data_IF_639908739890
#
_entry.id   IF_639908739890
#
_cell.length_a   1.000
_cell.length_b   1.000
_cell.length_c   1.000
_cell.angle_alpha   90.00
_cell.angle_beta   90.00
_cell.angle_gamma   90.00
#
_symmetry.space_group_name_H-M   'P 1'
#
loop_
_entity.id
_entity.type
_entity.pdbx_description
1 polymer ?
#
# COMPACT_ATOMS: atom_id res chain seq x y z
N UNK A 1 27.87 -27.36 -33.75
CA UNK A 1 28.53 -26.46 -32.50
C UNK A 1 29.89 -27.12 -33.28
N UNK A 2 31.11 -26.16 -34.00
CA UNK A 2 32.41 -26.76 -34.33
C UNK A 2 33.12 -26.30 -33.55
N UNK A 3 34.05 -26.76 -33.08
CA UNK A 3 35.14 -26.98 -32.15
C UNK A 3 35.92 -25.83 -32.62
N UNK A 4 35.89 -25.02 -32.33
CA UNK A 4 37.08 -23.97 -32.72
C UNK A 4 38.46 -23.84 -31.74
N UNK A 5 39.23 -25.18 -32.36
CA UNK A 5 40.19 -25.22 -31.65
C UNK A 5 41.47 -24.72 -32.88
N UNK A 6 41.23 -23.23 -33.00
CA UNK A 6 42.66 -22.61 -33.76
C UNK A 6 44.13 -23.15 -33.45
N UNK A 7 44.36 -24.61 -34.33
CA UNK A 7 45.90 -24.01 -34.08
C UNK A 7 46.87 -23.05 -34.59
N UNK A 8 46.97 -22.12 -33.68
CA UNK A 8 47.99 -21.37 -34.18
C UNK A 8 49.26 -21.80 -34.63
N UNK A 9 49.66 -20.99 -35.47
CA UNK A 9 50.91 -21.57 -36.02
C UNK A 9 52.06 -20.88 -35.10
N UNK A 10 53.40 -21.40 -35.03
CA UNK A 10 53.82 -20.63 -33.71
C UNK A 10 54.58 -19.20 -34.41
N UNK A 11 54.67 -18.68 -35.72
CA UNK A 11 54.67 -17.65 -36.43
C UNK A 11 53.33 -16.68 -36.22
N UNK A 12 52.22 -17.17 -35.43
CA UNK A 12 50.74 -16.11 -34.99
C UNK A 12 51.47 -15.56 -34.10
N UNK A 13 52.72 -16.02 -32.87
CA UNK A 13 53.00 -15.06 -31.57
C UNK A 13 53.60 -14.82 -31.83
N UNK A 14 54.69 -14.26 -32.75
CA UNK A 14 55.82 -13.32 -33.38
C UNK A 14 55.36 -12.18 -33.78
N UNK A 15 53.88 -12.30 -34.22
CA UNK A 15 53.40 -11.07 -35.14
C UNK A 15 52.19 -10.23 -35.04
N UNK A 16 52.40 -8.97 -34.52
CA UNK A 16 51.44 -8.33 -33.81
C UNK A 16 50.43 -8.07 -34.74
N UNK A 17 50.78 -7.62 -35.83
CA UNK A 17 49.95 -7.26 -36.84
C UNK A 17 48.84 -8.32 -37.32
N UNK A 18 49.35 -9.32 -37.44
CA UNK A 18 48.10 -10.81 -37.94
C UNK A 18 47.56 -11.02 -36.05
N UNK A 19 47.83 -10.57 -35.38
CA UNK A 19 47.00 -10.50 -34.29
C UNK A 19 46.41 -9.69 -34.04
N UNK A 20 46.28 -8.45 -34.65
CA UNK A 20 45.30 -7.39 -34.31
C UNK A 20 44.72 -7.64 -35.75
N UNK A 21 45.08 -7.91 -36.92
CA UNK A 21 43.89 -8.45 -38.08
C UNK A 21 42.59 -9.53 -37.30
N UNK A 22 43.23 -10.72 -36.90
CA UNK A 22 42.24 -11.53 -36.16
C UNK A 22 41.71 -11.04 -35.34
N UNK A 23 42.22 -10.41 -34.58
CA UNK A 23 41.43 -9.78 -33.17
C UNK A 23 40.00 -8.67 -33.91
N UNK A 24 40.26 -7.53 -35.10
CA UNK A 24 39.72 -7.58 -35.59
C UNK A 24 38.20 -8.18 -36.28
N UNK A 25 39.04 -9.03 -36.74
CA UNK A 25 37.80 -10.25 -37.37
C UNK A 25 36.91 -10.77 -36.45
N UNK A 26 37.51 -11.10 -35.61
CA UNK A 26 36.82 -11.73 -34.24
C UNK A 26 35.77 -10.54 -33.47
N UNK A 27 36.11 -9.26 -33.31
CA UNK A 27 35.79 -8.10 -33.08
C UNK A 27 33.87 -8.13 -34.58
N UNK A 28 34.31 -8.06 -35.42
CA UNK A 28 33.55 -8.08 -36.50
C UNK A 28 32.35 -9.66 -36.61
N UNK A 29 33.07 -10.42 -35.92
CA UNK A 29 31.98 -11.81 -35.69
C UNK A 29 31.11 -11.44 -34.41
N UNK A 30 31.72 -11.13 -33.49
CA UNK A 30 31.12 -11.24 -32.57
C UNK A 30 30.11 -9.65 -32.23
N UNK A 31 30.31 -8.65 -33.43
CA UNK A 31 28.86 -7.66 -33.65
C UNK A 31 28.05 -8.25 -34.80
N UNK A 32 28.35 -9.15 -35.43
CA UNK A 32 27.08 -9.88 -36.19
C UNK A 32 26.12 -10.48 -35.41
N UNK A 33 26.88 -11.46 -34.38
CA UNK A 33 26.19 -11.99 -33.38
C UNK A 33 24.99 -11.02 -32.07
N UNK A 34 25.74 -10.06 -31.99
CA UNK A 34 24.70 -8.85 -31.37
C UNK A 34 23.98 -8.88 -32.22
N UNK A 35 23.96 -8.57 -33.44
CA UNK A 35 22.49 -8.12 -34.28
C UNK A 35 21.99 -9.44 -34.09
N UNK A 36 21.90 -10.52 -34.55
CA UNK A 36 20.74 -11.50 -34.38
C UNK A 36 20.66 -11.32 -32.98
N UNK A 37 21.05 -11.33 -32.42
CA UNK A 37 20.66 -10.95 -30.69
C UNK A 37 19.37 -10.14 -30.60
N UNK A 38 19.99 -9.23 -31.37
CA UNK A 38 19.00 -8.04 -30.93
C UNK A 38 17.61 -8.56 -32.12
N UNK A 39 17.81 -8.86 -32.66
CA UNK A 39 16.31 -9.42 -33.74
C UNK A 39 15.68 -10.57 -32.64
N UNK A 40 16.44 -11.45 -31.86
CA UNK A 40 16.16 -12.20 -31.08
C UNK A 40 15.26 -11.50 -29.66
N UNK A 41 15.96 -10.24 -28.92
CA UNK A 41 15.01 -9.15 -28.07
C UNK A 41 13.75 -8.31 -29.57
N UNK A 42 13.86 -7.92 -30.25
CA UNK A 42 12.64 -6.95 -30.94
C UNK A 42 11.90 -8.26 -31.40
N UNK A 43 12.01 -9.49 -31.38
CA UNK A 43 10.60 -10.44 -31.60
C UNK A 43 10.02 -10.81 -30.11
N UNK A 44 10.70 -10.09 -29.26
CA UNK A 44 10.31 -10.87 -27.61
C UNK A 44 10.70 -12.09 -27.41
N UNK A 45 11.97 -13.01 -28.17
CA UNK A 45 12.20 -14.15 -27.40
C UNK A 45 12.76 -14.44 -26.57
N UNK A 46 12.05 -13.79 -25.44
CA UNK A 46 13.64 -13.55 -24.16
C UNK A 46 14.10 -14.99 -23.72
N UNK A 47 13.46 -16.44 -23.47
CA UNK A 47 14.32 -17.49 -23.28
C UNK A 47 15.52 -17.62 -24.63
N UNK A 48 15.52 -17.73 -26.06
CA UNK A 48 15.97 -17.71 -26.49
C UNK A 48 17.15 -16.99 -26.63
N UNK A 49 16.62 -15.64 -26.33
CA UNK A 49 18.01 -14.68 -26.50
C UNK A 49 18.84 -15.03 -24.74
N UNK A 50 18.58 -15.38 -23.82
CA UNK A 50 19.48 -15.38 -22.92
C UNK A 50 20.25 -16.84 -23.37
N UNK A 51 19.15 -18.01 -23.50
CA UNK A 51 20.26 -18.60 -24.80
C UNK A 51 21.35 -18.38 -25.17
N UNK A 52 21.17 -18.20 -26.08
CA UNK A 52 22.06 -17.22 -26.85
C UNK A 52 23.20 -15.72 -26.73
N UNK A 53 22.69 -15.34 -25.69
CA UNK A 53 24.18 -15.05 -24.33
C UNK A 53 25.05 -16.13 -23.99
N UNK A 54 24.31 -17.01 -23.24
CA UNK A 54 25.00 -18.05 -22.68
C UNK A 54 25.94 -18.65 -23.70
N UNK A 55 25.62 -18.99 -24.77
CA UNK A 55 25.99 -19.60 -26.18
C UNK A 55 27.22 -18.48 -26.40
N UNK A 56 27.11 -17.10 -26.36
CA UNK A 56 28.83 -16.55 -26.94
C UNK A 56 29.41 -16.40 -25.54
N UNK A 57 29.07 -16.38 -23.89
CA UNK A 57 29.93 -16.38 -23.26
C UNK A 57 30.53 -17.89 -23.06
N UNK A 58 29.93 -19.01 -23.64
CA UNK A 58 30.97 -20.01 -23.68
C UNK A 58 31.62 -19.83 -24.99
N UNK A 59 31.77 -19.27 -25.68
CA UNK A 59 32.74 -19.07 -27.24
C UNK A 59 33.70 -18.16 -26.97
N UNK A 60 33.43 -16.68 -26.25
CA UNK A 60 34.56 -16.10 -25.94
C UNK A 60 35.13 -16.08 -24.36
N UNK A 61 34.13 -15.70 -23.56
CA UNK A 61 34.89 -15.65 -22.40
C UNK A 61 35.09 -16.96 -21.25
N UNK A 62 34.41 -18.20 -21.58
CA UNK A 62 34.64 -19.46 -20.40
C UNK A 62 35.98 -19.55 -20.43
N UNK A 63 36.35 -20.71 -19.82
CA UNK A 63 37.38 -21.27 -19.12
C UNK A 63 38.16 -22.14 -20.42
N UNK A 64 37.30 -22.18 -21.56
CA UNK A 64 37.50 -23.10 -22.64
C UNK A 64 37.14 -21.53 -24.35
N UNK A 65 36.89 -20.42 -23.67
CA UNK A 65 36.77 -19.79 -24.86
C UNK A 65 37.97 -18.85 -25.48
N UNK A 66 37.60 -18.06 -26.46
CA UNK A 66 38.52 -17.71 -27.41
C UNK A 66 39.16 -16.56 -26.74
N UNK A 67 39.03 -16.25 -25.40
CA UNK A 67 40.05 -15.16 -24.91
C UNK A 67 40.84 -15.54 -23.64
N UNK A 68 40.22 -16.79 -22.67
CA UNK A 68 41.40 -17.33 -21.99
C UNK A 68 42.43 -18.06 -22.72
N UNK A 69 42.11 -18.88 -24.23
CA UNK A 69 42.59 -19.65 -24.98
C UNK A 69 44.21 -18.87 -25.54
N UNK A 70 43.87 -17.56 -25.65
CA UNK A 70 44.94 -16.41 -26.00
C UNK A 70 45.71 -15.94 -24.99
N UNK A 71 45.07 -15.61 -24.04
CA UNK A 71 46.04 -15.56 -22.90
C UNK A 71 46.97 -16.82 -22.28
N UNK A 72 46.15 -17.85 -22.17
CA UNK A 72 47.19 -18.56 -21.44
C UNK A 72 48.52 -18.70 -22.53
N UNK A 73 48.10 -18.72 -23.86
CA UNK A 73 49.53 -18.98 -24.72
C UNK A 73 50.50 -17.89 -25.16
N UNK A 74 50.07 -16.60 -24.22
CA UNK A 74 50.96 -15.40 -23.74
C UNK A 74 52.49 -15.77 -23.53
N UNK A 75 52.82 -17.02 -23.35
CA UNK A 75 54.41 -17.73 -22.65
C UNK A 75 55.11 -17.80 -24.04
N UNK A 76 54.09 -17.97 -25.05
CA UNK A 76 54.51 -18.10 -26.65
C UNK A 76 55.39 -17.08 -27.25
N UNK A 77 54.65 -16.17 -26.91
CA UNK A 77 54.63 -14.53 -27.66
C UNK A 77 55.85 -13.87 -27.55
N UNK A 78 56.65 -13.21 -28.42
CA UNK A 78 58.24 -12.31 -27.75
C UNK A 78 57.79 -11.24 -27.14
N UNK A 79 59.29 -11.57 -25.96
CA UNK A 79 59.19 -10.55 -25.42
C UNK A 79 58.86 -8.89 -25.50
N UNK A 80 59.62 -8.41 -26.44
CA UNK A 80 59.33 -7.26 -27.27
C UNK A 80 58.06 -7.14 -27.21
N UNK A 81 57.03 -7.53 -27.83
CA UNK A 81 55.51 -7.56 -27.78
C UNK A 81 54.41 -8.12 -27.47
N UNK A 82 54.85 -8.56 -25.97
CA UNK A 82 54.33 -9.30 -24.79
C UNK A 82 53.39 -8.40 -24.41
N UNK A 83 53.30 -7.40 -23.85
CA UNK A 83 53.10 -6.69 -23.41
C UNK A 83 51.85 -5.84 -24.03
N UNK A 84 52.21 -5.24 -25.32
CA UNK A 84 51.06 -5.17 -26.68
C UNK A 84 50.15 -6.39 -26.67
N UNK A 85 50.87 -7.65 -26.94
CA UNK A 85 49.60 -8.37 -27.12
C UNK A 85 48.28 -8.76 -25.86
N UNK A 86 48.94 -8.42 -25.03
CA UNK A 86 48.03 -8.90 -23.28
C UNK A 86 46.94 -7.83 -23.53
N UNK A 87 47.42 -6.02 -24.04
CA UNK A 87 46.39 -4.79 -23.84
C UNK A 87 45.45 -5.12 -25.08
N UNK A 88 46.24 -5.71 -25.98
CA UNK A 88 45.17 -5.60 -27.54
C UNK A 88 43.82 -6.75 -27.13
N UNK A 89 44.36 -7.91 -26.22
CA UNK A 89 43.11 -9.20 -25.67
C UNK A 89 42.56 -8.66 -24.58
N UNK A 90 42.70 -7.92 -23.85
CA UNK A 90 41.96 -7.60 -22.73
C UNK A 90 40.82 -6.29 -23.14
N UNK A 91 41.69 -5.65 -24.45
CA UNK A 91 40.59 -4.66 -24.88
C UNK A 91 39.03 -5.54 -25.63
N UNK A 92 39.44 -6.54 -26.31
CA UNK A 92 38.68 -7.08 -26.78
C UNK A 92 37.44 -7.60 -25.52
N UNK A 93 38.26 -8.39 -24.70
CA UNK A 93 37.70 -9.04 -23.31
C UNK A 93 36.84 -7.80 -23.08
N UNK A 94 36.79 -6.74 -22.43
CA UNK A 94 36.44 -5.39 -21.94
C UNK A 94 35.12 -5.36 -22.79
N UNK A 95 35.46 -5.33 -24.17
CA UNK A 95 34.42 -5.24 -25.30
C UNK A 95 33.21 -5.76 -25.23
N UNK A 96 33.55 -7.56 -25.38
CA UNK A 96 32.51 -8.10 -25.50
C UNK A 96 31.85 -8.18 -24.22
N UNK A 97 32.67 -8.57 -22.94
CA UNK A 97 31.97 -8.60 -21.63
C UNK A 97 31.18 -7.32 -21.33
N UNK A 98 31.35 -5.56 -21.63
CA UNK A 98 30.50 -4.70 -21.37
C UNK A 98 29.50 -4.97 -22.69
N UNK A 99 29.82 -5.26 -23.75
CA UNK A 99 28.38 -5.38 -25.10
C UNK A 99 27.14 -6.64 -24.15
N UNK A 100 27.55 -7.04 -23.93
CA UNK A 100 26.63 -9.10 -23.21
C UNK A 100 26.51 -8.57 -21.75
N UNK A 101 26.61 -7.49 -21.38
CA UNK A 101 26.30 -7.26 -20.04
C UNK A 101 25.27 -6.10 -20.12
N UNK A 102 25.26 -5.03 -21.37
CA UNK A 102 24.33 -4.10 -22.00
C UNK A 102 22.99 -4.66 -22.27
N UNK A 103 23.00 -6.34 -22.59
CA UNK A 103 22.14 -6.62 -23.69
C UNK A 103 21.32 -7.73 -22.10
N UNK A 104 22.05 -8.23 -21.78
CA UNK A 104 21.49 -8.48 -20.36
C UNK A 104 20.21 -7.31 -19.61
N UNK A 105 20.98 -6.49 -19.07
CA UNK A 105 20.17 -5.80 -18.64
C UNK A 105 19.15 -5.22 -19.26
N UNK A 106 18.98 -5.37 -20.94
CA UNK A 106 17.68 -4.93 -21.90
C UNK A 106 16.40 -6.18 -21.83
N UNK A 107 17.17 -7.47 -22.10
CA UNK A 107 16.41 -8.51 -21.78
C UNK A 107 15.50 -8.68 -20.25
N UNK A 108 16.50 -8.09 -19.45
CA UNK A 108 16.17 -8.44 -17.97
C UNK A 108 14.86 -7.53 -17.49
N UNK A 109 15.02 -5.90 -18.17
CA UNK A 109 13.83 -5.11 -17.89
C UNK A 109 12.93 -5.20 -18.95
N UNK A 110 12.98 -5.98 -20.05
CA UNK A 110 11.87 -6.61 -20.76
C UNK A 110 11.02 -7.98 -20.46
N UNK A 111 11.89 -8.84 -19.67
CA UNK A 111 11.33 -9.55 -18.55
C UNK A 111 10.34 -9.10 -17.48
N UNK A 112 10.93 -8.46 -16.76
CA UNK A 112 10.21 -7.72 -16.04
C UNK A 112 9.03 -6.71 -15.95
N UNK A 113 9.57 -6.32 -17.29
CA UNK A 113 7.64 -5.73 -18.07
C UNK A 113 6.77 -6.79 -18.38
N UNK A 114 7.20 -8.02 -18.80
CA UNK A 114 5.98 -9.30 -18.78
C UNK A 114 5.59 -9.98 -17.85
N UNK A 115 6.57 -10.06 -16.68
CA UNK A 115 5.69 -10.18 -15.32
C UNK A 115 4.31 -9.47 -14.90
N UNK A 116 4.34 -8.12 -15.64
CA UNK A 116 3.23 -7.25 -14.66
C UNK A 116 1.96 -7.50 -16.17
N UNK A 117 2.15 -8.05 -16.85
CA UNK A 117 0.82 -8.76 -17.91
C UNK A 117 0.75 -10.00 -17.50
N UNK A 118 -0.16 -10.38 -16.32
CA UNK A 118 -1.30 -11.16 -16.27
C UNK A 118 -2.15 -11.87 -17.63
N UNK A 119 -1.93 -12.64 -19.01
CA UNK A 119 -2.51 -12.82 -19.49
C UNK A 119 -4.10 -13.51 -19.10
N UNK A 120 -4.75 -12.61 -18.86
CA UNK A 120 -6.15 -12.56 -17.98
C UNK A 120 -7.00 -13.31 -19.32
N UNK A 121 -7.19 -14.28 -19.13
CA UNK A 121 -8.52 -14.55 -20.20
C UNK A 121 -9.82 -14.16 -19.65
N UNK A 122 -10.15 -13.26 -20.35
CA UNK A 122 -11.32 -12.75 -20.11
C UNK A 122 -12.07 -13.09 -20.33
N UNK A 123 -12.64 -14.73 -21.11
CA UNK A 123 -13.28 -15.47 -21.73
C UNK A 123 -13.92 -16.47 -20.75
N UNK A 124 -13.14 -16.09 -19.53
CA UNK A 124 -14.01 -17.47 -18.32
C UNK A 124 -15.02 -16.44 -17.75
N UNK A 125 -16.14 -16.82 -18.37
CA UNK A 125 -17.64 -16.32 -17.51
C UNK A 125 -17.51 -16.58 -16.00
N UNK A 126 -16.79 -17.95 -15.65
CA UNK A 126 -16.78 -18.02 -14.00
C UNK A 126 -16.26 -16.58 -13.14
N UNK A 127 -15.51 -15.87 -13.74
CA UNK A 127 -14.97 -14.35 -13.02
C UNK A 127 -16.12 -13.12 -12.99
N UNK A 128 -17.27 -12.94 -13.66
CA UNK A 128 -18.13 -12.10 -13.54
C UNK A 128 -18.55 -12.17 -12.22
N UNK A 129 -18.73 -13.04 -12.09
CA UNK A 129 -19.74 -13.73 -10.44
C UNK A 129 -18.99 -12.75 -9.38
N UNK A 130 -17.55 -13.00 -9.30
CA UNK A 130 -16.37 -12.61 -8.72
C UNK A 130 -15.76 -11.32 -8.36
N UNK A 131 -15.49 -10.83 -9.80
CA UNK A 131 -14.80 -9.67 -10.24
C UNK A 131 -15.29 -7.90 -9.65
N UNK A 132 -16.59 -8.10 -9.48
CA UNK A 132 -17.24 -6.68 -9.38
C UNK A 132 -17.85 -7.22 -7.81
N UNK A 133 -17.99 -7.82 -6.59
CA UNK A 133 -18.13 -7.52 -5.61
C UNK A 133 -17.31 -7.41 -4.35
N UNK A 134 -16.78 -5.84 -4.49
CA UNK A 134 -16.20 -5.36 -3.18
C UNK A 134 -16.53 -5.91 -2.13
N UNK A 135 -16.10 -6.43 -1.05
CA UNK A 135 -16.20 -6.77 0.61
C UNK A 135 -16.64 -5.66 1.24
N UNK A 136 -18.11 -6.40 2.37
CA UNK A 136 -18.92 -5.59 2.91
C UNK A 136 -18.26 -4.13 3.11
N UNK A 137 -17.06 -4.52 4.00
CA UNK A 137 -16.63 -3.16 4.97
C UNK A 137 -16.00 -1.98 3.60
N UNK A 138 -15.58 -2.78 2.15
CA UNK A 138 -15.35 -1.60 0.99
C UNK A 138 -16.80 -0.59 0.62
N UNK A 139 -17.82 -1.81 0.45
CA UNK A 139 -18.76 -1.04 0.16
C UNK A 139 -19.40 -0.11 1.04
N UNK A 140 -19.18 -0.42 2.68
CA UNK A 140 -19.79 0.96 3.64
C UNK A 140 -18.84 2.01 3.37
N UNK A 141 -17.41 1.63 3.40
CA UNK A 141 -16.57 2.90 3.16
C UNK A 141 -16.98 3.88 2.20
N UNK A 142 -17.39 2.98 0.78
CA UNK A 142 -17.92 4.07 -0.49
C UNK A 142 -19.02 4.46 -0.20
N UNK A 143 -20.07 4.25 0.41
CA UNK A 143 -21.31 4.83 1.13
C UNK A 143 -21.05 5.66 2.04
N UNK A 144 -20.12 6.02 3.09
CA UNK A 144 -19.82 6.81 3.74
C UNK A 144 -19.31 7.69 3.05
N UNK A 145 -18.38 7.62 2.16
CA UNK A 145 -17.75 8.61 1.75
C UNK A 145 -18.07 9.36 0.49
N UNK A 146 -19.45 8.74 -0.14
CA UNK A 146 -21.04 9.30 -1.06
C UNK A 146 -21.17 10.48 -0.54
N UNK A 147 -21.65 9.91 1.27
CA UNK A 147 -22.55 10.90 2.09
C UNK A 147 -21.82 11.53 2.77
N UNK A 148 -20.52 11.72 2.81
CA UNK A 148 -19.77 12.87 3.89
C UNK A 148 -19.25 13.57 2.48
N UNK A 149 -18.81 13.35 1.43
CA UNK A 149 -18.65 13.86 0.19
C UNK A 149 -19.60 15.31 -0.04
N UNK A 150 -21.09 14.75 -0.39
CA UNK A 150 -22.54 15.51 -0.54
C UNK A 150 -22.68 16.04 0.56
N UNK A 151 -21.97 15.99 1.72
CA UNK A 151 -22.07 17.27 2.91
C UNK A 151 -20.20 18.23 3.10
N UNK A 152 -19.86 17.93 1.72
CA UNK A 152 -19.05 19.21 1.61
C UNK A 152 -17.54 18.68 2.42
N UNK A 153 -17.59 17.10 3.06
CA UNK A 153 -16.32 17.27 3.69
C UNK A 153 -15.08 16.29 3.12
N UNK A 154 -14.22 16.48 2.61
CA UNK A 154 -12.87 15.77 2.20
C UNK A 154 -12.10 15.09 2.95
N UNK A 155 -11.57 13.67 1.62
CA UNK A 155 -11.02 12.81 2.40
C UNK A 155 -9.20 13.12 2.22
N UNK A 156 -9.06 12.13 3.70
CA UNK A 156 -7.76 12.62 3.88
C UNK A 156 -7.03 10.95 4.72
N UNK A 157 -6.08 10.46 4.02
CA UNK A 157 -5.67 9.48 4.44
C UNK A 157 -4.60 9.67 5.84
N UNK A 158 -4.71 8.76 6.41
CA UNK A 158 -4.21 8.42 7.80
C UNK A 158 -3.33 7.07 7.87
N UNK A 159 -2.27 7.36 9.29
CA UNK A 159 -1.21 6.62 9.21
C UNK A 159 -2.01 5.80 10.28
N UNK A 160 -1.81 4.55 9.96
CA UNK A 160 -2.32 3.00 10.85
C UNK A 160 -1.01 2.91 12.02
N UNK A 161 0.22 3.29 11.56
CA UNK A 161 1.64 3.07 12.81
C UNK A 161 1.59 5.22 13.10
N UNK A 162 1.71 5.03 14.48
CA UNK A 162 1.41 5.81 15.10
C UNK A 162 2.62 5.80 16.41
N UNK A 163 3.11 7.19 16.69
CA UNK A 163 3.41 7.59 18.44
C UNK A 163 2.55 7.85 19.22
N UNK A 164 2.89 8.00 20.54
CA UNK A 164 1.76 8.20 21.56
C UNK A 164 1.62 9.85 21.47
N UNK A 165 2.48 10.73 21.08
CA UNK A 165 1.93 11.91 20.68
C UNK A 165 0.88 12.44 20.63
N UNK A 166 1.00 11.72 19.06
CA UNK A 166 -0.84 12.24 18.30
C UNK A 166 -1.93 11.37 18.48
N UNK A 167 -1.64 9.77 19.15
CA UNK A 167 -2.69 9.23 19.40
C UNK A 167 -3.00 9.31 21.27
N UNK A 168 -2.48 9.88 21.39
CA UNK A 168 -2.91 10.92 22.90
C UNK A 168 -2.63 11.80 23.69
N UNK A 169 -1.59 12.35 23.73
CA UNK A 169 -0.96 13.79 24.33
C UNK A 169 -1.50 14.74 23.68
N UNK A 170 -1.35 14.95 22.64
CA UNK A 170 -1.92 15.94 21.81
C UNK A 170 -3.59 15.97 21.90
N UNK A 171 -3.96 15.08 22.37
CA UNK A 171 -5.61 14.67 22.25
C UNK A 171 -6.15 15.06 23.99
N UNK A 172 -5.30 15.56 24.49
CA UNK A 172 -5.28 15.83 26.12
C UNK A 172 -5.64 14.63 27.01
N UNK A 173 -5.09 13.17 26.54
CA UNK A 173 -4.78 11.98 27.04
C UNK A 173 -3.35 11.89 27.47
N UNK A 174 -3.28 12.37 29.34
CA UNK A 174 -1.86 12.61 29.48
C UNK A 174 -1.59 10.99 29.69
N UNK A 175 -0.12 10.89 30.50
CA UNK A 175 0.62 9.67 30.58
C UNK A 175 -0.03 8.67 31.48
N UNK A 176 -0.97 9.10 32.28
CA UNK A 176 -1.33 8.62 33.72
C UNK A 176 -2.89 8.78 33.64
N UNK A 177 -3.42 9.23 32.21
CA UNK A 177 -4.60 9.37 32.06
C UNK A 177 -5.77 8.09 32.16
N UNK A 178 -6.47 7.56 32.94
CA UNK A 178 -7.69 6.39 32.67
C UNK A 178 -7.99 6.05 31.35
N UNK A 179 -8.31 6.66 30.48
CA UNK A 179 -8.63 6.41 29.15
C UNK A 179 -7.40 5.75 28.52
N UNK A 180 -5.89 5.96 28.87
CA UNK A 180 -4.64 5.42 28.18
C UNK A 180 -4.97 3.54 28.25
N UNK A 181 -5.09 3.20 29.66
CA UNK A 181 -5.43 1.96 30.07
C UNK A 181 -6.60 0.96 29.66
N UNK A 182 -7.90 1.90 29.16
CA UNK A 182 -9.00 1.44 28.74
C UNK A 182 -8.96 1.06 27.25
N UNK A 183 -7.98 1.36 26.48
CA UNK A 183 -7.77 1.27 24.89
C UNK A 183 -6.50 -0.28 24.70
N UNK A 184 -5.96 -0.59 25.72
CA UNK A 184 -5.24 -1.66 25.55
C UNK A 184 -4.39 -1.44 24.16
N UNK A 185 -3.17 -1.13 24.09
CA UNK A 185 -2.56 -0.42 22.60
C UNK A 185 -1.69 -1.34 22.92
N UNK A 186 -1.27 -1.74 21.37
CA UNK A 186 -0.44 -2.42 20.86
C UNK A 186 0.90 -1.62 20.40
N UNK A 187 2.00 -1.56 20.95
CA UNK A 187 3.23 -1.30 20.98
C UNK A 187 4.03 -1.79 20.22
N UNK A 188 4.48 -0.97 19.07
CA UNK A 188 6.02 -1.54 18.42
C UNK A 188 7.34 -1.77 19.21
N UNK A 189 7.55 -3.00 19.51
CA UNK A 189 9.03 -3.37 20.35
C UNK A 189 10.22 -2.78 20.01
N UNK A 190 10.70 -2.54 21.10
CA UNK A 190 11.87 -1.11 21.04
C UNK A 190 11.79 -0.05 20.72
N UNK A 191 10.62 0.86 20.02
CA UNK A 191 10.36 1.92 19.40
C UNK A 191 9.37 2.59 20.49
N UNK A 192 8.89 3.88 19.97
CA UNK A 192 7.69 4.92 20.76
C UNK A 192 6.43 4.71 19.73
N UNK A 193 6.71 4.10 19.03
CA UNK A 193 5.40 4.13 17.94
C UNK A 193 4.04 2.52 18.40
N UNK A 194 3.10 2.68 17.91
CA UNK A 194 2.16 2.30 18.86
C UNK A 194 1.19 1.99 17.00
N UNK A 195 0.45 0.93 17.14
CA UNK A 195 -0.85 0.40 16.12
C UNK A 195 -1.43 1.64 16.82
N UNK A 196 -2.55 2.51 16.09
CA UNK A 196 -3.44 3.79 16.28
C UNK A 196 -4.81 3.36 16.71
N UNK A 197 -5.46 3.40 18.34
CA UNK A 197 -6.27 2.70 18.71
C UNK A 197 -7.50 3.00 18.99
N UNK A 198 -7.15 4.62 17.44
CA UNK A 198 -8.39 5.20 16.70
C UNK A 198 -8.19 6.10 15.73
N UNK A 199 -9.44 6.79 14.92
CA UNK A 199 -8.77 7.49 14.26
C UNK A 199 -8.31 9.04 14.29
N UNK A 200 -9.11 9.66 15.63
CA UNK A 200 -8.86 10.30 16.10
C UNK A 200 -7.44 11.11 15.95
N UNK A 201 -6.09 10.64 16.41
CA UNK A 201 -4.89 11.17 15.67
C UNK A 201 -4.39 12.01 14.78
N UNK A 202 -5.52 11.90 13.52
CA UNK A 202 -5.50 12.32 12.46
C UNK A 202 -5.93 14.04 12.55
N UNK A 203 -6.93 14.17 13.52
CA UNK A 203 -7.40 15.55 13.87
C UNK A 203 -6.48 16.06 14.05
N UNK A 204 -5.65 15.87 15.00
CA UNK A 204 -3.84 17.00 15.04
C UNK A 204 -3.35 17.12 13.92
N UNK A 205 -2.72 16.23 13.59
CA UNK A 205 -2.10 15.67 12.26
C UNK A 205 -2.25 17.09 10.60
N UNK A 206 -3.79 16.96 10.92
CA UNK A 206 -4.47 17.16 9.78
C UNK A 206 -4.77 19.25 10.09
N UNK A 207 -5.20 19.51 11.21
CA UNK A 207 -4.70 21.03 11.66
C UNK A 207 -3.78 21.35 11.61
N UNK A 208 -2.30 20.45 11.67
CA UNK A 208 -1.29 21.31 11.73
C UNK A 208 -0.72 21.70 10.08
N UNK A 209 -1.49 20.66 9.27
CA UNK A 209 -1.81 20.61 7.65
C UNK A 209 -2.07 22.10 6.90
N UNK A 210 -3.72 21.85 7.60
CA UNK A 210 -4.87 22.57 6.89
C UNK A 210 -5.02 24.06 7.51
N UNK A 211 -5.57 25.05 6.91
CA UNK A 211 -5.67 26.58 7.53
C UNK A 211 -6.92 26.20 7.42
N UNK A 212 -7.60 26.53 8.47
CA UNK A 212 -9.26 26.77 8.26
C UNK A 212 -10.11 28.02 7.18
N UNK A 213 -11.22 28.04 7.11
CA UNK A 213 -11.90 26.65 7.05
C UNK A 213 -11.99 25.12 6.55
N UNK A 214 -12.30 24.02 7.49
CA UNK A 214 -12.06 22.74 6.61
C UNK A 214 -13.08 21.51 7.01
N UNK A 215 -13.40 20.75 6.40
CA UNK A 215 -14.57 19.65 6.58
C UNK A 215 -13.56 18.65 6.51
N UNK A 216 -13.29 17.47 7.31
CA UNK A 216 -12.62 16.20 6.82
C UNK A 216 -13.19 15.13 7.55
N UNK A 217 -13.08 14.36 6.53
CA UNK A 217 -13.30 12.31 7.05
C UNK A 217 -11.70 11.65 6.54
N UNK A 218 -11.15 11.03 7.88
CA UNK A 218 -10.36 10.64 7.70
C UNK A 218 -10.98 8.91 8.27
N UNK A 219 -10.27 7.52 7.81
CA UNK A 219 -10.83 6.34 7.99
C UNK A 219 -9.51 4.83 7.86
N UNK A 220 -9.82 4.18 8.41
CA UNK A 220 -9.08 2.83 8.64
C UNK A 220 -8.82 2.18 9.37
N UNK A 221 -7.97 1.11 9.67
CA UNK A 221 -7.71 0.13 10.76
C UNK A 221 -7.32 1.18 12.03
N UNK A 222 -8.21 0.37 12.79
CA UNK A 222 -7.52 0.53 14.55
C UNK A 222 -7.07 -0.84 14.91
N UNK A 223 -6.64 -0.80 16.24
CA UNK A 223 -6.30 -1.70 16.81
C UNK A 223 -6.28 -1.44 18.07
N UNK A 224 -6.95 -2.57 19.19
CA UNK A 224 -6.81 -2.74 20.26
C UNK A 224 -6.58 -4.59 21.15
N UNK A 225 -6.52 -4.43 21.94
CA UNK A 225 -5.75 -6.10 22.81
C UNK A 225 -7.52 -6.20 22.95
N UNK A 226 -8.44 -6.12 22.67
CA UNK A 226 -9.71 -6.16 22.88
C UNK A 226 -9.47 -8.10 23.02
N UNK A 227 -10.36 -8.92 23.51
CA UNK A 227 -10.69 -10.45 23.32
C UNK A 227 -11.73 -9.95 21.99
N UNK A 228 -11.44 -11.09 21.30
CA UNK A 228 -12.62 -11.42 20.01
C UNK A 228 -13.58 -12.63 20.49
N UNK A 229 -15.04 -11.47 20.28
CA UNK A 229 -16.31 -11.51 20.87
C UNK A 229 -17.23 -11.32 19.18
N UNK A 230 -18.67 -11.29 19.39
CA UNK A 230 -19.43 -10.98 18.74
C UNK A 230 -19.52 -9.33 18.28
N UNK A 231 -19.18 -8.51 19.21
CA UNK A 231 -19.12 -7.04 19.31
C UNK A 231 -17.80 -6.53 19.28
N UNK A 232 -16.68 -7.12 19.71
CA UNK A 232 -15.30 -6.68 19.82
C UNK A 232 -14.18 -7.30 18.91
N UNK A 233 -13.80 -6.88 18.08
CA UNK A 233 -12.36 -7.13 17.30
C UNK A 233 -11.29 -6.60 17.74
N UNK A 234 -9.81 -7.30 17.66
CA UNK A 234 -8.81 -6.52 18.20
C UNK A 234 -8.36 -5.22 17.24
N UNK A 235 -8.95 -5.73 15.83
CA UNK A 235 -8.80 -4.72 14.61
C UNK A 235 -9.99 -4.81 14.03
N UNK A 236 -10.27 -3.54 13.93
CA UNK A 236 -11.40 -2.73 13.66
C UNK A 236 -11.33 -1.39 12.88
N UNK A 237 -12.43 -1.01 11.90
CA UNK A 237 -12.34 -0.10 11.24
C UNK A 237 -13.04 0.88 11.76
N UNK A 238 -12.43 2.35 11.88
CA UNK A 238 -12.98 3.52 12.37
C UNK A 238 -13.16 4.87 11.26
N UNK A 239 -14.14 5.04 11.66
CA UNK A 239 -14.30 6.88 10.27
C UNK A 239 -14.31 7.77 11.44
N UNK A 240 -13.24 8.61 11.31
CA UNK A 240 -13.79 9.84 11.90
C UNK A 240 -13.56 11.21 11.21
N UNK A 241 -14.65 12.37 11.57
CA UNK A 241 -14.84 13.28 10.92
C UNK A 241 -14.86 14.29 11.47
N UNK A 242 -14.42 15.76 11.07
CA UNK A 242 -14.20 16.85 11.90
C UNK A 242 -14.19 17.53 10.68
N UNK A 243 -14.35 19.22 11.78
CA UNK A 243 -15.07 20.51 11.03
C UNK A 243 -14.07 21.71 11.96
N UNK A 244 -13.66 22.76 11.38
CA UNK A 244 -13.22 23.63 11.89
C UNK A 244 -13.39 25.25 11.09
N UNK A 245 -13.97 26.01 11.54
CA UNK A 245 -14.57 27.33 11.21
C UNK A 245 -14.37 28.45 12.28
N UNK A 246 -14.57 29.31 11.37
CA UNK A 246 -15.30 30.66 12.83
C UNK A 246 -16.83 30.00 13.29
N UNK A 247 -17.02 30.48 14.24
CA UNK A 247 -18.17 30.38 14.83
C UNK A 247 -19.10 29.02 14.73
N UNK A 248 -18.55 27.90 14.45
CA UNK A 248 -18.96 26.85 14.16
C UNK A 248 -19.71 26.25 15.77
N UNK A 249 -21.06 25.72 15.82
CA UNK A 249 -21.69 25.57 16.99
C UNK A 249 -21.78 24.60 17.21
N UNK A 250 -22.51 23.40 18.47
CA UNK A 250 -23.06 22.55 18.29
C UNK A 250 -23.85 21.74 17.60
N UNK A 251 -24.87 22.53 17.57
CA UNK A 251 -26.19 22.52 15.99
C UNK A 251 -25.59 21.98 15.11
N UNK A 252 -24.71 22.40 14.78
CA UNK A 252 -24.04 22.35 13.34
C UNK A 252 -23.52 21.00 13.06
N UNK A 253 -22.65 20.37 13.94
CA UNK A 253 -22.74 19.12 14.43
C UNK A 253 -23.59 18.30 14.64
N UNK A 254 -24.98 18.34 15.43
CA UNK A 254 -26.18 18.01 14.99
C UNK A 254 -26.73 17.97 13.92
N UNK A 255 -27.13 18.72 13.55
CA UNK A 255 -27.16 18.86 11.70
C UNK A 255 -26.47 18.14 11.06
N UNK A 256 -25.16 17.87 10.97
CA UNK A 256 -24.36 17.23 10.24
C UNK A 256 -24.80 15.95 10.41
N UNK A 257 -24.94 15.30 11.76
CA UNK A 257 -24.90 14.08 12.05
C UNK A 257 -26.68 13.52 11.80
N UNK A 258 -27.50 14.34 11.78
CA UNK A 258 -29.03 14.05 11.25
C UNK A 258 -28.75 14.19 9.89
N UNK A 259 -28.25 14.93 8.61
CA UNK A 259 -27.64 14.41 7.59
C UNK A 259 -27.99 13.08 7.25
N UNK A 260 -26.47 13.03 7.97
CA UNK A 260 -26.07 11.92 7.86
C UNK A 260 -26.83 10.74 7.72
N UNK A 261 -27.33 10.67 8.85
CA UNK A 261 -28.56 9.31 9.38
C UNK A 261 -29.22 9.35 8.47
N UNK A 262 -29.83 10.23 7.79
CA UNK A 262 -30.89 10.14 7.11
C UNK A 262 -30.10 9.75 5.92
N UNK A 263 -29.82 10.01 5.41
CA UNK A 263 -29.27 9.69 3.74
C UNK A 263 -28.37 8.06 3.98
N UNK A 264 -27.71 7.89 5.10
CA UNK A 264 -27.20 6.70 5.47
C UNK A 264 -28.34 5.63 5.99
N UNK A 265 -29.45 5.56 6.38
CA UNK A 265 -30.32 5.12 7.08
C UNK A 265 -31.53 5.31 6.64
N UNK A 266 -32.13 6.36 6.11
CA UNK A 266 -33.33 6.88 5.71
C UNK A 266 -33.63 7.74 6.54
N UNK A 267 -35.11 8.44 6.09
CA UNK A 267 -35.93 9.40 7.04
C UNK A 267 -36.40 9.03 8.08
N UNK A 268 -37.04 7.98 8.17
CA UNK A 268 -37.87 7.25 9.17
C UNK A 268 -36.77 7.03 10.59
N UNK A 269 -35.82 7.57 10.78
CA UNK A 269 -34.96 6.91 11.85
C UNK A 269 -34.76 8.65 12.89
N UNK A 270 -35.03 7.85 14.21
CA UNK A 270 -35.06 9.16 14.82
C UNK A 270 -33.34 8.91 15.71
N UNK A 271 -32.86 9.91 15.84
CA UNK A 271 -31.89 9.96 16.53
C UNK A 271 -31.87 10.65 17.90
N UNK A 272 -31.16 10.07 19.17
CA UNK A 272 -30.76 10.47 20.50
C UNK A 272 -29.72 10.72 20.46
N UNK A 273 -29.22 11.89 20.97
CA UNK A 273 -28.25 12.22 21.62
C UNK A 273 -28.01 11.67 23.49
N UNK A 274 -27.24 11.15 23.85
CA UNK A 274 -26.92 10.83 25.20
C UNK A 274 -25.47 11.90 25.70
N UNK A 275 -25.68 12.35 26.97
CA UNK A 275 -24.09 13.19 27.27
C UNK A 275 -23.28 11.98 27.35
N UNK A 276 -21.93 12.58 27.22
CA UNK A 276 -20.93 11.29 26.94
C UNK A 276 -19.75 12.30 27.67
N UNK A 277 -18.46 11.70 27.71
CA UNK A 277 -17.36 12.32 27.94
C UNK A 277 -16.52 11.79 27.16
N UNK A 278 -15.03 12.36 26.52
CA UNK A 278 -14.15 12.40 25.76
C UNK A 278 -12.88 13.21 26.31
N UNK A 279 -11.78 13.06 26.43
CA UNK A 279 -10.62 13.81 26.75
C UNK A 279 -10.58 14.81 25.90
N UNK A 280 -11.26 14.34 24.65
CA UNK A 280 -10.85 15.37 23.17
C UNK A 280 -11.70 16.14 22.99
N UNK A 281 -13.28 16.37 23.30
CA UNK A 281 -14.19 17.01 23.50
C UNK A 281 -14.96 17.49 24.37
N UNK A 282 -15.35 18.42 24.03
CA UNK A 282 -16.32 19.28 25.40
C UNK A 282 -17.07 20.39 24.65
N UNK A 283 -18.49 20.30 24.76
CA UNK A 283 -19.46 19.12 25.46
C UNK A 283 -19.60 17.73 24.52
N UNK A 284 -19.69 16.71 24.83
CA UNK A 284 -19.11 15.19 24.04
C UNK A 284 -20.61 14.91 24.25
N UNK A 285 -20.80 13.86 23.51
CA UNK A 285 -21.83 12.96 23.36
C UNK A 285 -22.08 11.79 22.62
N UNK A 286 -22.54 11.02 22.81
CA UNK A 286 -22.68 9.27 22.07
C UNK A 286 -24.17 9.55 21.17
N UNK A 287 -24.39 9.05 19.87
CA UNK A 287 -25.56 9.00 18.93
C UNK A 287 -25.57 7.84 18.74
N UNK A 288 -27.26 7.29 19.37
CA UNK A 288 -27.91 6.53 19.48
C UNK A 288 -28.83 6.60 18.15
N UNK A 289 -29.07 5.87 17.50
CA UNK A 289 -29.99 5.51 16.33
C UNK A 289 -31.37 4.60 16.81
N UNK A 290 -32.58 4.99 16.70
CA UNK A 290 -33.92 3.92 16.54
C UNK A 290 -33.43 2.58 15.85
N UNK A 291 -33.90 1.52 16.99
CA UNK A 291 -33.20 0.27 16.22
C UNK A 291 -33.88 -0.05 14.93
N UNK A 292 -33.02 -0.62 14.07
CA UNK A 292 -33.42 -0.80 12.57
C UNK A 292 -34.40 -2.01 12.65
N UNK A 293 -34.32 -2.74 13.40
CA UNK A 293 -34.55 -4.04 13.30
C UNK A 293 -36.24 -4.43 13.91
N UNK A 294 -35.71 -3.71 15.21
CA UNK A 294 -37.78 -3.39 15.45
C UNK A 294 -38.32 -1.68 15.87
N UNK A 295 -37.47 -0.87 15.56
CA UNK A 295 -38.11 0.28 14.83
C UNK A 295 -38.61 0.51 16.30
N UNK A 296 -37.83 0.84 17.31
CA UNK A 296 -37.90 1.15 18.67
C UNK A 296 -39.68 0.31 19.34
N UNK A 297 -40.00 -0.67 18.42
CA UNK A 297 -41.58 -1.35 19.29
C UNK A 297 -41.67 -2.36 19.91
N UNK A 298 -39.98 -3.33 20.05
CA UNK A 298 -40.07 -4.20 20.42
C UNK A 298 -39.91 -4.29 21.57
N UNK A 299 -40.10 -4.23 23.12
CA UNK A 299 -39.37 -4.71 24.13
C UNK A 299 -38.43 -5.80 24.27
N UNK A 300 -38.93 -7.28 23.42
CA UNK A 300 -37.86 -8.52 23.55
C UNK A 300 -37.05 -8.74 22.59
N UNK A 301 -36.73 -7.21 21.58
CA UNK A 301 -35.89 -7.04 20.70
C UNK A 301 -34.40 -7.71 21.44
N UNK A 302 -33.73 -8.75 20.81
CA UNK A 302 -32.42 -9.29 21.26
C UNK A 302 -31.39 -8.14 20.48
N UNK A 303 -31.78 -7.37 19.73
CA UNK A 303 -30.37 -6.51 19.05
C UNK A 303 -30.17 -5.48 19.64
N UNK A 304 -31.29 -4.68 20.14
CA UNK A 304 -31.27 -3.90 21.06
C UNK A 304 -31.74 -3.68 22.48
N UNK A 305 -31.73 -4.80 22.91
CA UNK A 305 -32.27 -5.36 24.54
C UNK A 305 -33.37 -4.83 24.77
N UNK A 306 -34.09 -4.50 24.33
CA UNK A 306 -35.69 -3.61 24.89
C UNK A 306 -35.37 -2.35 25.15
N UNK A 307 -34.38 -1.71 24.43
CA UNK A 307 -34.04 -0.36 24.55
C UNK A 307 -34.18 0.86 23.25
N UNK A 308 -34.61 0.36 22.27
CA UNK A 308 -35.38 0.75 21.09
C UNK A 308 -34.17 1.89 20.34
N UNK A 309 -32.87 1.67 20.70
CA UNK A 309 -31.98 2.53 20.10
C UNK A 309 -30.53 1.35 20.34
N UNK A 310 -29.96 2.05 19.16
CA UNK A 310 -28.27 1.39 19.53
C UNK A 310 -27.81 2.62 18.80
N UNK A 311 -26.57 2.89 19.93
CA UNK A 311 -25.39 3.65 19.72
C UNK A 311 -24.76 3.37 18.63
N UNK A 312 -24.17 4.28 17.79
CA UNK A 312 -23.54 4.26 16.51
C UNK A 312 -22.05 5.43 16.38
N UNK A 313 -21.71 6.07 17.04
CA UNK A 313 -21.37 6.79 17.24
C UNK A 313 -20.77 7.69 18.32
N UNK A 314 -19.86 8.05 19.03
CA UNK A 314 -19.16 9.24 20.00
C UNK A 314 -19.00 10.75 18.85
N UNK A 315 -19.77 11.74 19.13
CA UNK A 315 -19.51 12.99 18.88
C UNK A 315 -18.87 14.28 20.10
N UNK A 316 -18.47 15.30 19.73
CA UNK A 316 -18.55 16.28 20.13
C UNK A 316 -17.66 17.77 19.99
N UNK A 317 -18.00 18.64 20.60
CA UNK A 317 -17.28 20.15 20.57
C UNK A 317 -15.40 19.28 20.46
N UNK A 318 -14.38 19.87 19.72
CA UNK A 318 -13.28 19.81 19.71
C UNK A 318 -13.51 20.99 21.04
N UNK A 319 -12.37 20.09 21.53
CA UNK A 319 -11.56 20.90 22.82
C UNK A 319 -11.14 22.41 22.71
N UNK A 320 -11.37 23.52 22.97
CA UNK A 320 -10.31 24.39 23.17
C UNK A 320 -8.95 24.23 23.72
N UNK A 321 -8.73 23.98 24.41
CA UNK A 321 -6.70 23.79 24.44
C UNK A 321 -6.34 22.45 22.74
N UNK A 322 -6.97 22.05 22.70
CA UNK A 322 -6.38 21.03 21.47
C UNK A 322 -6.33 22.39 20.12
N UNK A 323 -7.15 23.55 19.88
CA UNK A 323 -7.22 24.14 19.07
C UNK A 323 -6.21 25.56 19.39
N UNK A 324 -5.95 25.85 20.78
CA UNK A 324 -4.77 26.97 21.44
C UNK A 324 -3.70 26.18 21.26
N UNK A 325 -3.61 24.85 21.59
CA UNK A 325 -2.03 24.25 21.05
C UNK A 325 -1.47 24.61 19.64
N UNK A 326 -2.79 24.54 18.68
CA UNK A 326 -2.21 24.30 17.29
C UNK A 326 -2.44 25.85 16.67
N UNK A 327 -2.41 27.05 17.80
CA UNK A 327 -2.49 28.60 16.93
C UNK A 327 -4.31 28.71 16.33
N UNK A 328 -4.87 28.21 16.49
CA UNK A 328 -6.15 28.04 16.46
C UNK A 328 -7.40 28.36 16.94
N UNK A 329 -6.98 29.35 18.07
CA UNK A 329 -7.89 29.47 19.41
C UNK A 329 -8.71 30.44 18.72
N UNK A 330 -8.76 31.07 17.48
CA UNK A 330 -10.65 31.96 17.21
C UNK A 330 -11.17 31.02 16.36
N UNK A 331 -10.71 30.01 15.96
CA UNK A 331 -11.80 28.87 15.62
C UNK A 331 -12.33 27.77 16.43
N UNK A 332 -13.13 27.59 15.76
CA UNK A 332 -14.50 26.43 16.81
C UNK A 332 -14.38 25.15 16.06
N UNK A 333 -14.70 24.02 16.17
CA UNK A 333 -14.93 23.11 16.00
C UNK A 333 -15.87 21.82 16.21
N UNK A 334 -16.28 20.88 15.56
CA UNK A 334 -16.82 19.39 16.06
C UNK A 334 -16.29 17.95 15.14
N UNK A 335 -15.89 16.98 16.28
CA UNK A 335 -15.73 15.94 15.93
C UNK A 335 -16.54 14.81 15.96
N UNK A 336 -16.74 14.03 15.84
CA UNK A 336 -17.39 12.66 15.43
C UNK A 336 -16.67 11.44 14.51
N UNK A 337 -16.87 10.08 15.77
CA UNK A 337 -15.89 9.20 15.31
C UNK A 337 -17.17 7.74 15.36
N UNK A 338 -17.17 7.20 14.67
CA UNK A 338 -17.54 5.94 14.35
C UNK A 338 -17.06 4.62 13.78
N UNK A 339 -17.72 3.61 14.49
CA UNK A 339 -16.64 2.23 13.94
C UNK A 339 -17.62 1.97 12.41
N UNK A 340 -17.12 1.08 11.73
CA UNK A 340 -17.23 0.95 9.89
C UNK A 340 -18.04 -0.26 9.90
N UNK A 341 -17.61 -1.43 11.17
CA UNK A 341 -18.05 -2.84 11.53
C UNK A 341 -19.56 -2.48 11.93
N UNK A 342 -19.67 -1.23 12.70
CA UNK A 342 -21.16 -0.94 13.38
C UNK A 342 -22.09 -0.81 12.35
N UNK A 343 -21.62 0.61 11.59
CA UNK A 343 -22.53 0.73 10.30
C UNK A 343 -22.87 -0.16 9.87
N UNK A 344 -21.84 -1.48 9.14
CA UNK A 344 -21.88 -2.42 8.60
C UNK A 344 -22.97 -3.60 8.90
N UNK A 345 -22.68 -3.51 9.94
CA UNK A 345 -23.60 -4.32 10.85
C UNK A 345 -25.24 -4.12 10.93
N UNK A 346 -25.27 -2.80 11.45
CA UNK A 346 -26.88 -2.68 11.25
C UNK A 346 -27.31 -2.62 9.62
N UNK A 347 -26.36 -1.83 8.96
CA UNK A 347 -27.22 -1.74 7.39
C UNK A 347 -27.20 -3.13 6.70
N UNK A 348 -26.60 -4.32 6.84
CA UNK A 348 -26.48 -5.52 6.33
C UNK A 348 -27.23 -6.45 7.29
N UNK A 349 -27.93 -6.58 8.71
CA UNK A 349 -28.02 -6.57 9.44
C UNK A 349 -27.21 -8.01 9.82
N UNK A 350 -26.13 -7.81 10.44
CA UNK A 350 -25.25 -8.59 10.84
C UNK A 350 -25.01 -8.97 12.07
N UNK A 351 -25.49 -9.83 12.76
CA UNK A 351 -25.14 -9.69 14.15
C UNK A 351 -23.63 -9.92 14.77
N UNK A 352 -22.78 -10.58 13.78
CA UNK A 352 -21.69 -10.92 14.59
C UNK A 352 -20.18 -10.92 13.81
N UNK A 353 -19.30 -9.18 14.26
CA UNK A 353 -18.20 -8.39 13.69
C UNK A 353 -17.21 -9.62 13.32
N UNK A 354 -16.96 -10.68 13.78
CA UNK A 354 -16.15 -12.26 12.87
C UNK A 354 -16.53 -12.49 11.83
N UNK A 355 -18.18 -11.56 11.36
CA UNK A 355 -18.31 -12.67 9.93
C UNK A 355 -17.37 -11.67 9.08
N UNK A 356 -17.05 -10.01 9.42
CA UNK A 356 -16.04 -9.59 8.65
C UNK A 356 -14.71 -9.93 7.86
N UNK A 357 -14.29 -10.80 9.17
CA UNK A 357 -13.17 -11.04 9.22
C UNK A 357 -12.79 -12.67 9.14
N UNK A 358 -13.82 -13.48 9.04
CA UNK A 358 -13.62 -14.82 8.60
C UNK A 358 -13.66 -14.46 6.82
N UNK A 359 -12.28 -15.18 6.27
CA UNK A 359 -12.11 -15.19 4.73
C UNK A 359 -13.79 -16.79 4.23
N UNK A 360 -14.52 -16.01 4.01
CA UNK A 360 -15.82 -16.77 3.56
C UNK A 360 -16.33 -15.87 2.47
N UNK A 361 -16.22 -16.71 1.27
CA UNK A 361 -16.75 -16.30 -0.05
C UNK A 361 -18.18 -15.37 -0.15
N UNK A 362 -19.11 -16.32 0.89
CA UNK A 362 -20.05 -16.26 0.62
C UNK A 362 -20.57 -14.88 1.39
N UNK A 363 -19.86 -14.08 2.51
CA UNK A 363 -19.59 -12.95 2.83
C UNK A 363 -19.79 -11.82 1.41
N UNK A 364 -19.28 -11.65 0.24
CA UNK A 364 -18.98 -11.38 -0.90
C UNK A 364 -20.03 -11.45 -1.82
N UNK A 365 -20.49 -12.70 -1.89
CA UNK A 365 -21.33 -13.20 -2.73
C UNK A 365 -23.19 -12.29 -2.47
N UNK A 366 -23.60 -13.05 -1.40
CA UNK A 366 -24.75 -12.84 -0.67
C UNK A 366 -24.74 -11.47 -0.05
N UNK A 367 -24.07 -10.45 -0.14
CA UNK A 367 -24.57 -9.33 0.50
C UNK A 367 -24.03 -8.31 -0.78
#
# INVERSE_FOLDING_TARGET
MSNLKTNFSNDFYKDIEKLKDFLELKKEEFKQKIKELDSLISLNNISQAKSFIDSLKSVYTSKKGLIPELLSNINKVDTSIKKEYGKLINQLKDYIESSLKEKLIEINKLENNQKYFVDLDLSIDYLDNFVNKNHIIDRVINDLEEVFLSLGFSIFDGNEIDNEYYNFEALKIDKYHPARDMWDTFYISNSNLLLRTHTSNMQVRIMEKLKPPFKVITYGKCYRRDNLDATHSFQFHQLEGFAVDKDISFLDLIKTLYDFVNLMFGKDIDIKLVPSYFPFTEPSAEVSISCIFCKGKDKGCSICKGSGYLEILGCGMINPIILEKLNLSEYTGFAFGMGIERIAMLKYKISDIRFFYKNNLNSVIYY
#
